data_IF_419308428460
#
_entry.id   IF_419308428460
#
_cell.length_a   1.000
_cell.length_b   1.000
_cell.length_c   1.000
_cell.angle_alpha   90.00
_cell.angle_beta   90.00
_cell.angle_gamma   90.00
#
_symmetry.space_group_name_H-M   'P 1'
#
loop_
_entity.id
_entity.type
_entity.pdbx_description
1 polymer ?
#
# COMPACT_ATOMS: atom_id res chain seq x y z
N UNK A 1 35.10 -24.58 -6.95
CA UNK A 1 34.22 -23.62 -6.30
C UNK A 1 34.42 -22.22 -7.18
N UNK A 2 32.87 -22.16 -7.84
CA UNK A 2 33.18 -20.56 -8.81
C UNK A 2 31.81 -19.78 -8.53
N UNK A 3 31.79 -18.91 -7.30
CA UNK A 3 30.32 -18.44 -6.71
C UNK A 3 29.99 -17.12 -7.00
N UNK A 4 29.65 -16.86 -8.34
CA UNK A 4 29.04 -15.86 -8.77
C UNK A 4 27.07 -15.77 -9.39
N UNK A 5 26.74 -15.69 -8.82
CA UNK A 5 25.02 -15.42 -8.78
C UNK A 5 25.43 -14.41 -9.91
N UNK A 6 24.36 -14.72 -11.12
CA UNK A 6 23.88 -13.62 -12.02
C UNK A 6 23.63 -12.22 -12.03
N UNK A 7 23.66 -11.19 -12.66
CA UNK A 7 23.14 -10.29 -11.76
C UNK A 7 21.51 -10.10 -11.73
N UNK A 8 20.89 -9.84 -10.95
CA UNK A 8 19.61 -9.55 -10.87
C UNK A 8 19.50 -8.54 -11.48
N UNK A 9 18.55 -8.64 -12.90
CA UNK A 9 18.11 -7.98 -13.65
C UNK A 9 16.43 -7.43 -12.61
N UNK A 10 16.46 -6.09 -12.12
CA UNK A 10 15.71 -5.71 -11.39
C UNK A 10 14.53 -4.81 -12.59
N UNK A 11 13.52 -5.28 -12.73
CA UNK A 11 12.64 -4.87 -13.03
C UNK A 11 12.69 -2.85 -12.78
N UNK A 12 12.81 -1.95 -13.74
CA UNK A 12 12.53 -0.68 -14.08
C UNK A 12 11.69 -0.10 -12.44
N UNK A 13 12.23 0.62 -11.54
CA UNK A 13 11.36 1.04 -10.61
C UNK A 13 10.23 1.60 -10.98
N UNK A 14 9.21 1.04 -10.41
CA UNK A 14 7.47 1.64 -10.82
C UNK A 14 7.88 3.04 -9.70
N UNK A 15 8.15 4.85 -10.62
CA UNK A 15 7.83 5.57 -10.08
C UNK A 15 7.80 6.84 -11.36
N UNK A 16 6.98 6.59 -12.01
CA UNK A 16 6.59 7.47 -12.95
C UNK A 16 5.15 7.78 -12.50
N UNK A 17 5.02 8.85 -11.58
CA UNK A 17 3.40 9.70 -11.04
C UNK A 17 3.09 10.54 -12.44
N UNK A 18 2.10 9.82 -12.77
CA UNK A 18 1.16 10.74 -12.92
C UNK A 18 0.44 11.82 -12.32
N UNK A 19 0.88 13.03 -12.38
CA UNK A 19 0.32 13.98 -11.11
C UNK A 19 -0.31 14.56 -9.79
N UNK A 20 -0.04 13.66 -9.08
CA UNK A 20 -0.14 14.14 -7.81
C UNK A 20 1.10 14.92 -6.64
N UNK A 21 0.37 15.93 -5.86
CA UNK A 21 1.57 16.44 -5.15
C UNK A 21 2.34 15.52 -4.09
N UNK A 22 3.75 15.16 -4.20
CA UNK A 22 4.44 14.68 -3.39
C UNK A 22 4.24 15.21 -2.18
N UNK A 23 3.27 13.96 -1.43
CA UNK A 23 3.09 14.32 0.30
C UNK A 23 4.84 14.57 0.53
N UNK A 24 5.59 15.62 0.90
CA UNK A 24 6.05 15.86 1.88
C UNK A 24 6.44 15.58 2.96
N UNK A 25 6.51 14.47 3.46
CA UNK A 25 6.90 13.91 4.58
C UNK A 25 6.63 12.32 4.91
N UNK A 26 7.06 11.78 5.67
CA UNK A 26 6.51 10.11 6.69
C UNK A 26 4.85 9.99 6.28
N UNK A 27 4.89 9.67 5.03
CA UNK A 27 3.88 8.39 5.11
C UNK A 27 4.74 7.04 5.03
N UNK A 28 3.64 5.98 5.53
CA UNK A 28 4.74 5.02 5.26
C UNK A 28 5.18 4.21 4.33
N UNK A 29 6.44 4.34 4.21
CA UNK A 29 6.90 3.88 3.01
C UNK A 29 6.48 3.25 1.79
N UNK A 30 5.86 4.28 0.63
CA UNK A 30 5.48 3.62 -0.42
C UNK A 30 4.07 3.56 -0.63
N UNK A 31 3.32 3.74 0.22
CA UNK A 31 1.77 3.87 0.85
C UNK A 31 0.89 5.27 -0.21
N UNK A 32 0.39 4.60 -0.84
CA UNK A 32 -0.72 6.30 -0.97
C UNK A 32 -1.58 6.48 0.01
N UNK A 33 -1.78 7.89 0.25
CA UNK A 33 -2.03 8.64 1.31
C UNK A 33 -3.33 8.52 1.34
N UNK A 34 -4.78 8.33 0.23
CA UNK A 34 -5.74 7.41 0.80
C UNK A 34 -6.02 6.75 0.94
N UNK A 35 -4.85 5.46 0.64
CA UNK A 35 -4.82 3.80 0.89
C UNK A 35 -4.51 3.81 2.43
N UNK A 36 -3.36 4.73 2.94
CA UNK A 36 -3.21 4.58 3.95
C UNK A 36 -4.25 5.22 5.13
N UNK A 37 -5.12 6.37 4.87
CA UNK A 37 -6.01 6.68 5.52
C UNK A 37 -7.08 5.90 5.68
N UNK A 38 -7.08 4.53 4.68
CA UNK A 38 -8.33 3.82 4.19
C UNK A 38 -7.65 3.04 5.81
N UNK A 39 -6.46 2.24 5.80
CA UNK A 39 -6.19 1.03 6.73
C UNK A 39 -6.02 1.83 8.18
N UNK A 40 -6.02 3.22 8.65
CA UNK A 40 -5.89 3.92 9.74
C UNK A 40 -7.14 4.14 10.14
N UNK A 41 -8.19 3.92 8.91
CA UNK A 41 -10.05 4.07 9.55
C UNK A 41 -10.50 2.33 9.89
N UNK A 42 -9.85 1.59 8.76
CA UNK A 42 -10.22 -0.13 9.39
C UNK A 42 -9.54 -0.72 10.81
N UNK A 43 -8.54 -0.38 11.02
CA UNK A 43 -8.07 -0.72 12.36
C UNK A 43 -8.77 0.63 13.38
N UNK A 44 -9.27 1.50 13.35
CA UNK A 44 -10.07 2.48 14.26
C UNK A 44 -11.34 1.82 14.04
N UNK A 45 -12.22 1.20 12.99
CA UNK A 45 -13.31 0.40 13.62
C UNK A 45 -13.23 -0.78 13.88
N UNK A 46 -12.07 -1.68 13.41
CA UNK A 46 -12.00 -2.94 14.19
C UNK A 46 -11.88 -2.62 15.33
N UNK A 47 -10.75 -1.95 16.34
CA UNK A 47 -10.81 -1.68 17.43
C UNK A 47 -12.02 -1.17 18.51
N UNK A 48 -13.01 -0.84 17.43
CA UNK A 48 -14.31 -0.09 18.21
C UNK A 48 -15.41 -1.09 18.06
N UNK A 49 -15.32 -2.03 17.38
CA UNK A 49 -16.15 -3.45 17.04
C UNK A 49 -15.63 -4.63 17.60
N UNK A 50 -13.93 -5.13 17.61
CA UNK A 50 -13.79 -6.03 17.96
C UNK A 50 -12.38 -5.44 18.93
N UNK A 51 -12.06 -4.66 19.97
CA UNK A 51 -10.98 -5.16 20.61
C UNK A 51 -9.98 -6.14 21.05
N UNK A 52 -10.68 -6.90 21.28
CA UNK A 52 -10.19 -8.37 20.89
C UNK A 52 -8.60 -8.60 19.37
N UNK A 53 -9.09 -8.48 18.36
CA UNK A 53 -8.97 -8.44 17.23
C UNK A 53 -7.88 -8.34 17.26
N UNK A 54 -7.14 -7.30 17.62
CA UNK A 54 -5.67 -6.30 17.81
C UNK A 54 -4.99 -6.30 16.50
N UNK A 55 -5.98 -5.34 15.45
CA UNK A 55 -5.33 -5.42 13.91
C UNK A 55 -4.91 -4.26 13.46
N UNK A 56 -3.17 -4.41 13.77
CA UNK A 56 -2.89 -3.06 13.33
C UNK A 56 -2.98 -2.76 11.90
N UNK A 57 -2.91 -1.38 11.78
CA UNK A 57 -2.93 -0.66 10.34
C UNK A 57 -1.81 -1.18 9.60
N UNK A 58 -0.69 -1.52 9.72
CA UNK A 58 0.70 -2.18 9.04
C UNK A 58 0.40 -3.43 8.55
N UNK A 59 -0.44 -4.57 9.49
CA UNK A 59 -0.75 -5.42 9.00
C UNK A 59 -1.74 -5.58 7.36
N UNK A 60 -2.69 -4.57 7.56
CA UNK A 60 -3.64 -4.52 6.37
C UNK A 60 -2.59 -4.06 5.46
N UNK A 61 -2.15 -3.22 5.55
CA UNK A 61 -0.73 -2.52 4.64
C UNK A 61 -0.03 -3.66 3.95
N UNK A 62 0.46 -4.73 4.59
CA UNK A 62 1.09 -6.01 4.14
C UNK A 62 0.55 -6.39 3.40
N UNK A 63 -0.92 -7.17 3.21
CA UNK A 63 -1.81 -7.83 2.64
C UNK A 63 -2.14 -7.04 1.30
N UNK A 64 -2.28 -5.57 1.68
CA UNK A 64 -2.43 -5.03 0.29
C UNK A 64 -2.01 -4.78 -0.36
N UNK A 65 -0.49 -4.74 0.09
CA UNK A 65 0.76 -4.59 -0.90
C UNK A 65 0.94 -5.69 -1.82
N UNK A 66 0.88 -6.80 -1.06
CA UNK A 66 1.04 -8.41 -1.96
C UNK A 66 -0.35 -8.66 -2.69
N UNK A 67 -1.26 -8.47 -2.39
CA UNK A 67 -2.49 -8.72 -3.15
C UNK A 67 -2.81 -7.93 -4.33
N UNK A 68 -2.55 -6.69 -4.18
CA UNK A 68 -3.24 -5.90 -4.83
C UNK A 68 -2.39 -4.70 -5.44
N UNK A 69 -0.76 -4.43 -5.10
CA UNK A 69 -0.09 -3.45 -5.36
C UNK A 69 -0.23 -2.20 -4.40
N UNK A 70 -1.15 -2.10 -3.42
CA UNK A 70 -1.62 -0.82 -2.82
C UNK A 70 -2.73 -0.04 -3.62
N UNK A 71 -4.10 -1.11 -4.61
CA UNK A 71 -4.92 -0.66 -4.89
C UNK A 71 -3.89 -0.22 -6.44
N UNK A 72 -3.38 -0.75 -6.95
CA UNK A 72 -2.29 -0.70 -8.21
C UNK A 72 -1.99 1.01 -8.13
N UNK A 73 -1.40 1.21 -6.97
CA UNK A 73 -0.69 2.56 -6.37
C UNK A 73 -1.58 3.37 -6.09
N UNK A 74 -2.72 3.14 -5.58
CA UNK A 74 -3.34 4.05 -4.92
C UNK A 74 -4.65 4.63 -5.84
N UNK A 75 -4.75 3.80 -7.06
CA UNK A 75 -5.96 4.06 -7.83
C UNK A 75 -7.21 3.76 -7.56
N UNK A 76 -7.73 4.51 -6.94
CA UNK A 76 -8.93 4.63 -6.05
C UNK A 76 -10.54 6.12 -6.16
N UNK A 77 -10.90 6.05 -6.48
CA UNK A 77 -12.02 7.33 -6.68
C UNK A 77 -12.64 7.67 -5.35
N UNK A 78 -12.98 8.95 -4.81
CA UNK A 78 -12.67 9.50 -3.47
C UNK A 78 -13.68 8.35 -3.08
N UNK A 79 -14.83 7.14 -3.24
CA UNK A 79 -15.49 6.17 -2.45
C UNK A 79 -14.21 5.07 -2.68
N UNK A 80 -13.88 5.57 -2.76
CA UNK A 80 -12.28 3.78 -2.28
C UNK A 80 -12.39 2.97 -3.26
N UNK A 81 -13.50 3.10 -4.50
CA UNK A 81 -13.76 2.04 -5.89
C UNK A 81 -12.76 2.11 -6.46
N UNK A 82 -12.18 0.79 -6.57
CA UNK A 82 -11.09 0.51 -8.01
C UNK A 82 -11.78 1.01 -8.82
N UNK A 83 -11.23 1.60 -10.28
CA UNK A 83 -11.91 1.66 -11.52
C UNK A 83 -12.15 0.04 -12.12
N UNK A 84 -11.18 -0.71 -11.93
CA UNK A 84 -11.13 -1.97 -12.59
C UNK A 84 -11.00 -2.88 -11.35
N UNK A 85 -11.69 -4.51 -11.93
CA UNK A 85 -11.43 -5.36 -10.79
C UNK A 85 -10.19 -5.84 -10.56
N UNK A 86 -9.49 -5.54 -8.89
CA UNK A 86 -8.32 -5.84 -8.76
C UNK A 86 -7.49 -7.03 -8.59
#
# INVERSE_FOLDING_TARGET
YYTDLPPLVTPDRPGSSSNLPAATGSAEAGIPASVLAAYKQAERTVAGTDPACRLPWQLLAAIGKVESGQARGGKVDANGTTPSPI
#
